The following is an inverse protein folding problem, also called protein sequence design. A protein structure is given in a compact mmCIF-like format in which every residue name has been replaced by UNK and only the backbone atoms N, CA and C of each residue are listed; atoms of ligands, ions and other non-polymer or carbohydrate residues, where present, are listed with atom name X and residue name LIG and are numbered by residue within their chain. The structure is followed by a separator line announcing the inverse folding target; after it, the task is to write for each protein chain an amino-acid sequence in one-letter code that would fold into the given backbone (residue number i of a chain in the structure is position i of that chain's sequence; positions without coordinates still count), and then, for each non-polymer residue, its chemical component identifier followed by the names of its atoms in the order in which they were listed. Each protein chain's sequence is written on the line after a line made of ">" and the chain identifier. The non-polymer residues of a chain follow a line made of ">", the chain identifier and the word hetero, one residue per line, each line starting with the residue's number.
data_IF_596549546585
#
_entry.id   IF_596549546585
#
_cell.length_a   1.000
_cell.length_b   1.000
_cell.length_c   1.000
_cell.angle_alpha   90.00
_cell.angle_beta   90.00
_cell.angle_gamma   90.00
#
_symmetry.space_group_name_H-M   'P 1'
#
loop_
_entity.id
_entity.type
_entity.pdbx_description
1 polymer ?
#
# COMPACT_ATOMS: atom_id res chain seq x y z
N UNK A 1 4.94 10.23 7.36
CA UNK A 1 3.98 9.49 8.23
C UNK A 1 3.36 9.83 9.30
N UNK A 2 2.56 9.47 9.97
CA UNK A 2 2.14 10.24 10.94
C UNK A 2 1.87 8.52 12.18
N UNK A 3 2.46 8.53 13.65
CA UNK A 3 2.16 7.49 14.27
C UNK A 3 1.38 7.32 15.53
N UNK A 4 0.09 7.32 15.88
CA UNK A 4 -0.33 7.12 17.26
C UNK A 4 -0.19 5.75 17.93
N UNK A 5 -0.46 5.77 19.10
CA UNK A 5 -0.35 4.28 19.99
C UNK A 5 -1.93 4.32 20.84
N UNK A 6 -2.83 3.72 20.64
CA UNK A 6 -4.11 3.83 20.80
C UNK A 6 -3.85 2.61 22.04
N UNK A 7 -5.35 2.10 22.48
CA UNK A 7 -5.33 1.21 23.31
C UNK A 7 -4.60 0.44 24.34
N UNK A 8 -3.83 1.67 25.02
CA UNK A 8 -3.10 1.69 25.93
C UNK A 8 -1.58 1.36 25.37
N UNK A 9 -1.25 1.65 24.71
CA UNK A 9 -0.18 0.97 23.35
C UNK A 9 0.02 0.16 22.74
N UNK A 10 -0.85 -0.54 22.74
CA UNK A 10 -0.93 -2.13 21.61
C UNK A 10 -1.63 -1.99 20.32
N UNK A 11 -1.87 -0.99 19.83
CA UNK A 11 -2.20 -0.68 18.78
C UNK A 11 -1.81 0.70 17.93
N UNK A 12 -0.48 0.45 17.27
CA UNK A 12 0.08 1.35 16.25
C UNK A 12 -0.78 1.81 15.30
N UNK A 13 -1.34 3.02 15.07
CA UNK A 13 -2.08 3.63 14.07
C UNK A 13 -1.32 4.26 13.52
N UNK A 14 -1.24 3.93 11.72
CA UNK A 14 0.28 4.35 10.69
C UNK A 14 -0.82 5.27 9.65
N UNK A 15 -0.43 6.65 9.75
CA UNK A 15 -1.11 7.67 8.96
C UNK A 15 -0.04 7.91 7.50
N UNK A 16 -0.55 7.72 6.18
CA UNK A 16 0.45 8.13 5.54
C UNK A 16 -0.14 9.94 5.35
N UNK A 17 0.70 10.52 5.81
CA UNK A 17 -0.02 11.64 5.40
C UNK A 17 0.68 12.86 4.65
N UNK A 18 0.33 12.62 3.43
CA UNK A 18 -0.04 13.72 2.04
C UNK A 18 -1.11 13.50 1.40
N UNK A 19 -2.39 14.14 1.87
CA UNK A 19 -3.40 13.96 1.61
C UNK A 19 -3.56 15.20 0.41
N UNK A 20 -2.50 16.18 0.18
CA UNK A 20 -2.84 17.09 -1.16
C UNK A 20 -2.14 16.38 -2.41
N UNK A 21 -1.52 15.29 -2.00
CA UNK A 21 -1.19 14.63 -3.33
C UNK A 21 -1.50 12.98 -3.17
N UNK A 22 -2.80 13.25 -3.23
CA UNK A 22 -3.49 11.74 -2.38
C UNK A 22 -2.77 10.61 -1.89
N UNK A 23 -2.36 10.78 -0.86
CA UNK A 23 -0.94 9.70 -0.21
C UNK A 23 -0.25 9.01 -1.43
N UNK A 24 0.13 10.30 -2.50
CA UNK A 24 1.54 9.75 -3.09
C UNK A 24 2.86 9.01 -2.25
N UNK A 25 3.49 8.01 -2.45
CA UNK A 25 4.54 7.66 -1.86
C UNK A 25 5.49 8.33 -2.88
N UNK A 26 6.59 8.81 -1.98
CA UNK A 26 7.75 9.59 -2.54
C UNK A 26 8.66 8.61 -1.96
N UNK A 27 10.07 8.49 -2.43
CA UNK A 27 11.26 8.00 -2.09
C UNK A 27 11.15 8.04 0.04
N UNK A 28 10.87 8.95 0.39
CA UNK A 28 11.27 9.69 1.65
C UNK A 28 10.38 8.70 2.36
N UNK A 29 8.82 9.36 2.15
CA UNK A 29 7.69 8.44 2.43
C UNK A 29 8.03 6.58 2.87
N UNK A 30 8.39 6.33 1.53
CA UNK A 30 8.60 4.71 2.10
C UNK A 30 9.62 4.61 2.80
N UNK A 31 10.69 5.36 2.90
CA UNK A 31 11.79 5.01 4.10
C UNK A 31 11.27 5.22 5.57
N UNK A 32 10.33 6.45 5.65
CA UNK A 32 9.70 6.89 6.61
C UNK A 32 9.23 5.56 7.26
N UNK A 33 8.30 4.72 6.45
CA UNK A 33 7.07 4.24 6.83
C UNK A 33 7.96 2.73 6.85
N UNK A 34 9.01 2.61 7.01
CA UNK A 34 9.92 1.44 6.68
C UNK A 34 10.36 1.20 8.46
N UNK A 35 10.99 2.53 8.62
CA UNK A 35 11.60 2.54 9.34
C UNK A 35 10.56 3.00 11.20
N UNK A 36 9.51 3.41 10.69
CA UNK A 36 8.08 3.05 11.92
C UNK A 36 8.08 2.10 12.12
N UNK A 37 7.67 0.85 10.61
CA UNK A 37 7.69 -0.57 11.11
C UNK A 37 8.49 -1.32 11.71
N UNK A 38 9.54 -1.12 11.83
CA UNK A 38 11.18 -1.53 12.12
C UNK A 38 11.03 -1.02 13.94
N UNK A 39 10.11 -0.11 14.25
CA UNK A 39 10.16 0.67 15.46
C UNK A 39 9.36 -0.17 16.19
N UNK A 40 7.94 -0.66 15.27
CA UNK A 40 7.09 -1.17 16.19
C UNK A 40 7.65 -2.34 16.33
N UNK A 41 8.58 -3.07 15.22
CA UNK A 41 8.88 -4.70 15.56
C UNK A 41 9.59 -4.55 16.87
N UNK A 42 10.18 -3.45 17.22
CA UNK A 42 10.90 -3.94 18.17
C UNK A 42 10.12 -3.22 19.56
N UNK A 43 9.05 -2.90 19.51
CA UNK A 43 8.25 -2.42 20.70
C UNK A 43 7.33 -3.36 21.14
N UNK A 44 7.70 -4.03 22.24
CA UNK A 44 6.74 -5.24 22.72
C UNK A 44 5.68 -5.04 23.14
N UNK A 45 5.17 -3.81 23.53
CA UNK A 45 3.57 -3.43 24.14
C UNK A 45 2.75 -3.46 22.99
N UNK A 46 3.47 -3.07 21.20
CA UNK A 46 2.52 -3.38 20.20
C UNK A 46 1.92 -4.56 19.89
N UNK A 47 0.88 -4.63 19.53
CA UNK A 47 0.09 -6.31 19.28
C UNK A 47 -0.09 -6.22 17.68
N UNK A 48 -0.80 -5.03 17.01
CA UNK A 48 -1.01 -4.82 15.92
C UNK A 48 -0.87 -3.37 15.17
N UNK A 49 -0.23 -3.83 13.97
CA UNK A 49 -0.23 -2.17 13.25
C UNK A 49 -1.64 -2.24 12.11
N UNK A 50 -2.15 -0.53 12.30
CA UNK A 50 -2.84 -0.09 11.35
C UNK A 50 -2.53 0.69 10.52
N UNK A 51 -2.73 0.31 8.89
CA UNK A 51 -2.07 1.42 8.02
C UNK A 51 -3.27 1.83 7.57
N UNK A 52 -3.42 3.18 7.40
CA UNK A 52 -4.61 3.95 6.92
C UNK A 52 -3.77 5.23 6.04
N UNK A 53 -4.79 5.83 5.15
CA UNK A 53 -4.13 7.38 4.41
C UNK A 53 -5.38 8.31 5.24
N UNK A 54 -4.69 9.21 5.12
CA UNK A 54 -5.09 11.27 5.62
C UNK A 54 -6.02 11.33 4.30
N UNK A 55 -6.99 12.24 4.89
CA UNK A 55 -7.80 12.84 3.56
C UNK A 55 -9.17 11.87 4.01
N UNK A 56 -9.93 12.50 3.13
CA UNK A 56 -10.77 11.28 2.10
C UNK A 56 -11.09 11.07 0.96
N UNK A 57 -9.90 11.12 0.14
CA UNK A 57 -9.86 10.82 -1.40
C UNK A 57 -9.28 9.64 -1.39
N UNK A 58 -8.33 9.48 -1.00
CA UNK A 58 -7.31 7.88 -0.85
C UNK A 58 -6.83 7.68 -0.06
N UNK A 59 -6.66 6.42 -0.03
CA UNK A 59 -5.80 5.47 0.93
C UNK A 59 -3.96 5.77 0.37
N UNK A 60 -4.17 5.93 -0.92
CA UNK A 60 -2.92 5.68 -1.45
C UNK A 60 -2.79 5.73 -2.71
N UNK A 61 -2.52 6.91 -3.95
CA UNK A 61 -2.33 6.70 -5.78
C UNK A 61 -1.00 5.78 -6.25
N UNK A 62 -0.19 4.84 -5.01
CA UNK A 62 0.77 4.67 -4.93
C UNK A 62 2.41 5.58 -5.58
N UNK A 63 3.27 5.42 -6.21
CA UNK A 63 4.62 6.15 -6.53
C UNK A 63 3.81 7.73 -7.06
N UNK A 64 4.83 8.43 -6.17
CA UNK A 64 4.83 10.06 -6.64
C UNK A 64 5.43 9.88 -8.44
N UNK A 65 4.83 9.88 -9.27
CA UNK A 65 4.98 10.21 -10.71
C UNK A 65 5.54 11.39 -10.92
N UNK A 66 5.45 12.26 -9.83
CA UNK A 66 6.07 13.75 -10.14
C UNK A 66 7.27 13.97 -9.57
N UNK A 67 7.93 13.22 -8.45
CA UNK A 67 8.88 12.73 -8.17
C UNK A 67 9.64 11.77 -9.30
N UNK A 68 8.90 11.05 -9.62
CA UNK A 68 9.50 10.03 -11.11
C UNK A 68 10.30 10.85 -12.33
N UNK A 69 9.51 11.81 -12.52
CA UNK A 69 9.98 12.45 -13.68
C UNK A 69 11.07 13.24 -14.00
N UNK A 70 11.65 13.45 -12.37
CA UNK A 70 13.06 14.35 -12.19
C UNK A 70 14.10 13.58 -12.40
N UNK A 71 13.91 11.92 -11.88
CA UNK A 71 14.54 11.10 -11.97
C UNK A 71 15.38 10.57 -12.91
N UNK A 72 16.85 10.38 -12.26
CA UNK A 72 18.05 9.71 -13.24
C UNK A 72 17.35 8.56 -13.23
N UNK A 73 17.86 7.36 -14.23
CA UNK A 73 17.97 5.98 -14.15
C UNK A 73 18.35 5.53 -12.59
N UNK A 74 19.82 5.96 -12.47
CA UNK A 74 20.38 5.14 -11.02
C UNK A 74 20.11 5.71 -9.70
N UNK A 75 18.60 7.04 -10.04
CA UNK A 75 17.43 7.32 -8.79
C UNK A 75 16.73 6.58 -8.46
N UNK A 76 15.90 6.36 -9.85
CA UNK A 76 14.66 5.42 -10.21
C UNK A 76 15.23 3.95 -9.55
N UNK A 77 16.29 3.65 -10.00
CA UNK A 77 16.77 1.98 -9.30
C UNK A 77 16.62 1.78 -7.65
N UNK A 78 17.48 2.97 -7.45
CA UNK A 78 17.66 3.23 -5.92
C UNK A 78 16.37 3.25 -5.03
N UNK A 79 15.50 4.74 -5.59
CA UNK A 79 14.24 4.64 -5.55
C UNK A 79 12.88 2.89 -5.40
N UNK A 80 13.75 2.20 -6.68
CA UNK A 80 12.88 0.78 -6.43
C UNK A 80 13.42 -0.23 -5.13
N UNK A 81 14.28 -0.09 -4.75
CA UNK A 81 15.14 -0.70 -3.46
C UNK A 81 14.45 0.00 -2.37
N UNK A 82 14.47 0.99 -1.89
CA UNK A 82 13.47 1.82 -1.19
C UNK A 82 11.91 1.09 -0.74
N UNK A 83 11.10 1.08 -1.78
CA UNK A 83 9.84 0.25 -2.24
C UNK A 83 9.68 -1.13 -2.23
N UNK A 84 10.72 -1.64 -2.70
CA UNK A 84 11.22 -3.41 -2.54
C UNK A 84 11.19 -3.84 -1.00
N UNK A 85 12.06 -2.90 -0.25
CA UNK A 85 12.46 -3.11 1.39
C UNK A 85 11.25 -2.65 1.97
N UNK A 86 10.07 -1.96 1.82
CA UNK A 86 9.25 -1.33 2.52
C UNK A 86 8.31 -2.18 2.12
N UNK A 87 7.97 -3.42 1.14
CA UNK A 87 7.37 -4.12 1.56
C UNK A 87 7.71 -5.48 1.74
N UNK A 88 8.95 -5.79 1.68
CA UNK A 88 9.39 -6.79 2.18
C UNK A 88 9.50 -6.44 4.05
N UNK A 89 9.28 -5.31 4.56
CA UNK A 89 8.86 -4.80 5.83
C UNK A 89 7.77 -5.02 6.54
N UNK A 90 6.99 -4.89 5.41
CA UNK A 90 5.65 -4.93 6.20
C UNK A 90 5.15 -6.69 6.44
N UNK A 91 5.95 -7.60 4.96
CA UNK A 91 5.37 -9.08 5.08
C UNK A 91 6.70 -9.71 6.13
N UNK A 92 7.70 -9.04 6.63
CA UNK A 92 8.54 -9.34 7.75
C UNK A 92 7.82 -9.18 9.04
N UNK A 93 6.88 -8.25 9.69
CA UNK A 93 6.25 -7.77 10.79
C UNK A 93 5.74 -8.85 11.14
N UNK A 94 6.35 -9.37 12.40
CA UNK A 94 6.33 -10.23 13.38
C UNK A 94 5.12 -10.47 14.21
N UNK A 95 3.93 -9.24 13.79
CA UNK A 95 2.73 -9.19 14.40
C UNK A 95 1.45 -8.55 13.43
N UNK A 96 0.54 -8.87 13.58
CA UNK A 96 -0.30 -8.52 12.88
C UNK A 96 -0.63 -7.19 11.88
N UNK A 97 -0.67 -6.88 10.81
CA UNK A 97 -0.54 -5.96 10.11
C UNK A 97 -2.29 -5.13 9.27
N UNK A 98 -2.82 -4.16 9.57
CA UNK A 98 -4.01 -4.31 8.59
C UNK A 98 -3.88 -2.93 7.96
N UNK A 99 -4.63 -3.31 6.54
CA UNK A 99 -5.09 -2.13 5.92
C UNK A 99 -5.90 -1.37 5.87
N UNK A 100 -6.40 -0.78 6.47
CA UNK A 100 -7.57 0.29 6.45
C UNK A 100 -7.80 1.18 5.51
N UNK A 101 -8.63 1.13 4.58
CA UNK A 101 -8.61 1.61 3.31
C UNK A 101 -10.13 2.23 2.54
N UNK A 102 -9.64 3.41 2.34
CA UNK A 102 -10.76 4.14 1.75
C UNK A 102 -10.39 4.87 -0.03
N UNK A 103 -11.33 5.51 -0.22
CA UNK A 103 -11.13 6.53 -1.91
C UNK A 103 -10.06 5.63 -2.40
N UNK A 104 -9.41 5.80 -3.23
CA UNK A 104 -8.19 5.57 -4.11
C UNK A 104 -7.45 4.69 -3.73
N UNK A 105 -7.11 3.44 -3.95
CA UNK A 105 -6.29 2.21 -3.68
C UNK A 105 -5.04 1.78 -4.95
N UNK A 106 -4.49 2.43 -5.45
CA UNK A 106 -3.93 2.47 -6.88
C UNK A 106 -2.24 2.03 -6.58
N UNK A 107 -2.09 1.07 -7.39
CA UNK A 107 -0.83 1.29 -8.07
C UNK A 107 0.31 0.25 -6.21
N UNK A 108 1.59 1.70 -6.20
CA UNK A 108 1.92 1.00 -5.03
C UNK A 108 1.13 1.30 -3.99
N UNK A 109 0.12 1.99 -3.81
CA UNK A 109 -0.70 2.01 -2.85
C UNK A 109 -1.79 0.59 -2.79
N UNK A 110 -2.11 0.37 -3.52
CA UNK A 110 -2.38 -1.22 -3.54
C UNK A 110 -1.87 -2.45 -3.67
N UNK A 111 -0.34 -2.53 -4.01
CA UNK A 111 0.65 -3.24 -3.91
C UNK A 111 0.81 -3.05 -1.78
N UNK A 112 0.82 -1.90 -0.99
CA UNK A 112 1.09 -1.83 0.10
C UNK A 112 -0.26 -2.56 1.34
N UNK A 113 -1.22 -2.34 0.19
CA UNK A 113 -2.73 -2.81 1.05
C UNK A 113 -2.35 -4.46 1.10
N UNK A 114 -2.35 -4.99 -0.06
CA UNK A 114 -2.42 -6.41 -0.61
C UNK A 114 -0.98 -6.64 0.20
N UNK A 115 0.09 -6.55 0.66
CA UNK A 115 1.40 -6.86 1.61
C UNK A 115 0.67 -7.00 2.39
N UNK A 116 -0.42 -6.70 3.17
CA UNK A 116 -0.86 -6.57 4.83
C UNK A 116 -1.77 -8.03 5.03
N UNK A 117 -1.69 -8.15 6.12
CA UNK A 117 -2.70 -9.87 6.70
C UNK A 117 -3.83 -9.53 5.99
N UNK A 118 -4.10 -8.54 6.49
CA UNK A 118 -5.60 -8.43 5.57
C UNK A 118 -5.93 -6.71 5.70
N UNK A 119 -7.06 -6.65 4.76
CA UNK A 119 -7.50 -5.63 4.15
C UNK A 119 -9.20 -5.20 4.87
N UNK A 120 -9.47 -4.24 5.52
CA UNK A 120 -10.89 -3.80 5.53
C UNK A 120 -11.09 -2.72 4.76
N UNK A 121 -11.71 -2.50 4.23
CA UNK A 121 -12.12 -1.19 2.81
C UNK A 121 -13.48 -0.53 3.47
N UNK A 122 -13.23 0.25 3.24
CA UNK A 122 -14.63 1.83 3.18
C UNK A 122 -15.68 1.13 1.81
N UNK A 123 -16.95 1.62 1.86
CA UNK A 123 -17.53 0.80 0.68
C UNK A 123 -17.06 1.73 -0.58
N UNK A 124 -16.43 2.82 -0.52
CA UNK A 124 -16.11 3.73 -1.22
C UNK A 124 -14.16 3.74 -2.03
N UNK A 125 -14.34 2.72 -1.45
CA UNK A 125 -12.67 2.06 -1.76
C UNK A 125 -12.67 1.49 -3.41
N UNK A 126 -12.05 2.23 -4.07
CA UNK A 126 -11.65 1.09 -5.70
C UNK A 126 -10.53 0.96 -5.62
N UNK A 127 -9.60 -0.16 -6.03
CA UNK A 127 -8.41 -1.07 -5.87
C UNK A 127 -8.28 -0.72 -7.51
N UNK A 128 -7.16 -0.77 -7.55
CA UNK A 128 -6.77 -0.36 -9.17
C UNK A 128 -5.19 -0.71 -9.28
N UNK A 129 -4.51 -1.05 -10.77
CA UNK A 129 -3.42 -1.47 -10.84
C UNK A 129 -3.05 -0.59 -12.32
N UNK A 130 -3.10 0.55 -12.45
CA UNK A 130 -3.24 1.19 -13.13
C UNK A 130 -1.63 1.64 -14.48
N UNK A 131 -0.54 0.57 -13.76
CA UNK A 131 0.72 0.79 -14.12
C UNK A 131 0.63 0.63 -15.90
N UNK A 132 0.35 -0.18 -16.33
CA UNK A 132 0.06 -0.62 -17.83
C UNK A 132 -0.33 0.12 -18.79
N UNK A 133 -1.56 1.00 -18.08
CA UNK A 133 -1.78 2.34 -18.89
C UNK A 133 -0.83 3.32 -19.10
N UNK A 134 0.21 3.39 -18.21
CA UNK A 134 1.69 4.34 -18.60
C UNK A 134 2.54 3.59 -18.53
N UNK A 135 2.41 2.63 -19.31
CA UNK A 135 3.89 1.77 -19.92
C UNK A 135 4.58 1.15 -19.21
N UNK A 136 3.98 1.23 -18.17
CA UNK A 136 4.65 0.28 -16.92
C UNK A 136 4.24 -0.89 -16.47
N UNK A 137 5.21 -1.61 -15.50
CA UNK A 137 4.48 -3.05 -15.54
C UNK A 137 4.53 -2.69 -13.52
N UNK A 138 2.97 -3.38 -12.94
CA UNK A 138 2.81 -3.63 -11.34
C UNK A 138 4.42 -4.09 -11.11
N UNK A 139 4.86 -3.60 -10.11
CA UNK A 139 5.56 -4.24 -9.32
C UNK A 139 5.65 -4.47 -7.71
N UNK A 140 6.29 -4.53 -6.43
CA UNK A 140 6.79 -4.95 -5.20
C UNK A 140 5.60 -5.68 -4.77
N UNK A 141 5.61 -7.44 -5.79
CA UNK A 141 4.89 -8.21 -5.48
C UNK A 141 3.40 -8.56 -5.88
N UNK A 142 2.93 -7.57 -6.17
CA UNK A 142 1.17 -7.35 -7.16
C UNK A 142 0.97 -8.54 -8.09
N UNK A 143 2.51 -8.95 -8.75
CA UNK A 143 1.86 -9.70 -10.06
C UNK A 143 1.75 -11.37 -9.19
N UNK A 144 2.34 -11.76 -8.01
CA UNK A 144 2.23 -12.67 -6.95
C UNK A 144 1.05 -12.88 -5.87
N UNK A 145 0.71 -11.17 -5.27
CA UNK A 145 -0.33 -11.71 -4.39
C UNK A 145 -1.20 -11.64 -4.99
N UNK A 146 -1.32 -10.80 -5.70
CA UNK A 146 -3.24 -10.71 -6.19
C UNK A 146 -3.99 -11.82 -7.12
N UNK A 147 -3.39 -13.04 -7.03
CA UNK A 147 -3.85 -13.49 -7.55
C UNK A 147 -3.24 -15.13 -6.89
N UNK A 148 -3.50 -14.84 -5.12
CA UNK A 148 -3.57 -15.37 -4.37
C UNK A 148 -4.83 -14.81 -3.75
N UNK A 149 -5.15 -13.73 -3.74
CA UNK A 149 -6.49 -12.79 -3.22
C UNK A 149 -7.14 -12.73 -4.28
N UNK A 150 -7.23 -13.14 -5.40
CA UNK A 150 -8.75 -12.72 -6.26
C UNK A 150 -8.44 -14.34 -7.41
N UNK A 151 -9.34 -14.26 -8.06
CA UNK A 151 -9.22 -15.51 -9.31
C UNK A 151 -8.28 -14.92 -9.97
N UNK A 152 -7.10 -15.74 -10.45
CA UNK A 152 -6.08 -15.54 -11.37
C UNK A 152 -6.68 -14.91 -12.64
N UNK A 153 -8.05 -15.05 -13.31
CA UNK A 153 -8.12 -14.49 -14.86
C UNK A 153 -8.61 -12.81 -13.77
N UNK A 154 -9.31 -12.68 -12.90
CA UNK A 154 -9.56 -11.02 -12.64
C UNK A 154 -8.38 -10.51 -11.96
N UNK A 155 -7.54 -11.12 -11.52
CA UNK A 155 -5.69 -10.47 -11.45
C UNK A 155 -5.17 -10.44 -12.39
N UNK A 156 -5.03 -10.85 -13.14
CA UNK A 156 -4.81 -10.64 -14.75
C UNK A 156 -5.22 -9.52 -15.37
N UNK A 157 -6.90 -9.34 -15.56
CA UNK A 157 -6.88 -8.59 -15.95
C UNK A 157 -7.22 -6.89 -15.45
N UNK A 158 -6.76 -7.02 -14.16
CA UNK A 158 -6.44 -6.20 -13.55
C UNK A 158 -5.54 -5.55 -13.81
N UNK A 159 -3.84 -6.66 -13.51
CA UNK A 159 -2.59 -6.20 -14.13
C UNK A 159 -2.38 -6.05 -15.53
N UNK A 160 -3.27 -6.21 -16.40
CA UNK A 160 -3.19 -5.93 -18.15
C UNK A 160 -3.67 -5.02 -18.52
N UNK A 161 -4.55 -5.08 -17.83
CA UNK A 161 -5.49 -3.48 -18.34
C UNK A 161 -5.54 -2.76 -17.36
N UNK A 162 -5.16 -2.05 -16.13
CA UNK A 162 -5.20 -1.28 -15.14
C UNK A 162 -6.66 -1.34 -14.68
N UNK A 163 -7.53 -2.32 -15.25
CA UNK A 163 -8.83 -1.90 -14.40
C UNK A 163 -9.59 -1.96 -13.67
N UNK A 164 -10.04 -1.23 -12.63
CA UNK A 164 -10.10 -1.27 -11.37
C UNK A 164 -11.29 -1.95 -10.65
N UNK A 165 -11.12 -2.36 -9.52
CA UNK A 165 -12.64 -3.26 -8.83
C UNK A 165 -12.84 -2.17 -7.69
N UNK A 166 -14.26 -2.28 -7.73
CA UNK A 166 -15.01 -1.64 -5.99
C UNK A 166 -14.83 -2.62 -5.15
N UNK A 167 -14.80 -1.80 -3.97
CA UNK A 167 -14.41 -2.34 -2.22
C UNK A 167 -15.71 -3.54 -2.85
N UNK A 168 -16.96 -3.69 -2.77
CA UNK A 168 -17.97 -4.46 -3.19
C UNK A 168 -17.44 -6.03 -4.01
N UNK A 169 -17.03 -5.66 -5.11
CA UNK A 169 -16.51 -6.59 -5.70
C UNK A 169 -15.17 -7.26 -5.36
N UNK A 170 -14.22 -6.50 -4.55
CA UNK A 170 -13.76 -7.17 -3.75
C UNK A 170 -13.75 -7.98 -2.58
N UNK A 171 -14.62 -7.43 -1.89
CA UNK A 171 -15.72 -8.28 -0.77
C UNK A 171 -16.10 -9.61 -1.11
N UNK A 172 -16.57 -9.75 -2.28
CA UNK A 172 -17.57 -10.53 -3.19
C UNK A 172 -16.34 -11.45 -3.72
N UNK A 173 -15.13 -11.56 -4.08
CA UNK A 173 -13.88 -12.00 -4.06
C UNK A 173 -13.23 -12.80 -3.32
N UNK A 174 -13.51 -11.93 -2.05
CA UNK A 174 -12.74 -12.35 -0.69
C UNK A 174 -11.12 -11.91 -0.74
N UNK A 175 -10.75 -10.97 -1.53
CA UNK A 175 -9.62 -9.55 -1.15
C UNK A 175 -9.87 -8.91 0.14
N UNK A 176 -11.16 -8.28 0.25
CA UNK A 176 -11.35 -7.71 1.74
C UNK A 176 -12.13 -8.40 2.51
#
# INVERSE_FOLDING_TARGET
>A
VLVEYVSGGRVALITLNRPHADNAITTELAASLTEVLETIAARSTVRVAVITGAGDRAFSVGGDLYQRKEMTKEQWLRQRQVFDRLVYTVRQLRRPIIAAVHGMVYGGGCELAISTDFIIAADDAVFGQPEAMVGLSAGAGSPVFLPRLLPPGRAMQMLMTGEPITAQEAYRLGMV
#
